data_IF_043183738793
#
_entry.id   IF_043183738793
#
_cell.length_a   1.000
_cell.length_b   1.000
_cell.length_c   1.000
_cell.angle_alpha   90.00
_cell.angle_beta   90.00
_cell.angle_gamma   90.00
#
_symmetry.space_group_name_H-M   'P 1'
#
loop_
_entity.id
_entity.type
_entity.pdbx_description
1 polymer ?
#
# COMPACT_ATOMS: atom_id res chain seq x y z
N UNK A 1 6.04 -39.37 -21.38
CA UNK A 1 7.23 -38.49 -20.55
C UNK A 1 7.55 -36.99 -20.58
N UNK A 2 7.26 -37.07 -21.31
CA UNK A 2 7.43 -35.28 -21.71
C UNK A 2 5.87 -34.28 -21.27
N UNK A 3 4.53 -35.07 -21.58
CA UNK A 3 3.51 -34.95 -21.07
C UNK A 3 3.39 -35.00 -19.80
N UNK A 4 4.12 -36.03 -19.24
CA UNK A 4 3.76 -36.42 -17.70
C UNK A 4 4.48 -35.31 -16.80
N UNK A 5 6.14 -34.96 -17.17
CA UNK A 5 6.47 -33.88 -16.56
C UNK A 5 5.98 -32.52 -16.74
N UNK A 6 5.43 -31.87 -17.85
CA UNK A 6 5.12 -31.12 -17.96
C UNK A 6 3.75 -30.77 -16.74
N UNK A 7 2.75 -31.90 -16.79
CA UNK A 7 1.79 -31.79 -15.98
C UNK A 7 2.06 -32.00 -14.26
N UNK A 8 3.73 -32.79 -14.15
CA UNK A 8 4.22 -32.61 -12.35
C UNK A 8 4.58 -31.63 -12.17
N UNK A 9 5.07 -30.36 -12.98
CA UNK A 9 5.53 -29.05 -12.72
C UNK A 9 4.35 -27.75 -12.50
N UNK A 10 3.35 -28.35 -13.27
CA UNK A 10 1.69 -27.73 -13.20
C UNK A 10 1.22 -28.10 -11.91
N UNK A 11 0.93 -29.54 -11.58
CA UNK A 11 0.36 -30.03 -10.06
C UNK A 11 1.33 -28.79 -8.79
N UNK A 12 2.54 -29.63 -9.47
CA UNK A 12 3.49 -29.06 -8.48
C UNK A 12 3.22 -27.23 -8.17
N UNK A 13 3.50 -27.05 -9.20
CA UNK A 13 2.90 -25.35 -8.93
C UNK A 13 1.76 -25.10 -8.05
N UNK A 14 0.78 -25.59 -8.30
CA UNK A 14 -0.55 -25.33 -7.85
C UNK A 14 -0.83 -26.13 -6.28
N UNK A 15 -0.23 -26.95 -6.26
CA UNK A 15 0.17 -27.56 -4.68
C UNK A 15 1.07 -26.64 -3.78
N UNK A 16 2.09 -26.57 -4.01
CA UNK A 16 2.97 -25.02 -3.31
C UNK A 16 2.57 -23.97 -2.95
N UNK A 17 1.18 -23.54 -4.33
CA UNK A 17 0.60 -21.83 -3.91
C UNK A 17 -0.65 -22.54 -3.08
N UNK A 18 -1.27 -23.63 -2.58
CA UNK A 18 -2.47 -23.96 -2.25
C UNK A 18 -1.98 -24.64 -0.30
N UNK A 19 -0.48 -24.79 -0.13
CA UNK A 19 0.34 -25.02 1.07
C UNK A 19 0.84 -23.50 1.32
N UNK A 20 0.88 -22.59 0.61
CA UNK A 20 1.78 -21.22 0.76
C UNK A 20 0.09 -20.78 1.56
N UNK A 21 -1.15 -21.05 1.12
CA UNK A 21 -2.35 -20.02 1.39
C UNK A 21 -2.70 -21.01 2.45
N UNK A 22 -2.28 -22.26 2.74
CA UNK A 22 -3.45 -22.98 3.89
C UNK A 22 -2.51 -22.45 5.47
N UNK A 23 -1.10 -22.42 5.07
CA UNK A 23 -0.07 -21.72 6.33
C UNK A 23 -0.30 -20.29 6.72
N UNK A 24 -0.96 -19.60 5.49
CA UNK A 24 -0.83 -17.98 5.83
C UNK A 24 -2.44 -18.11 6.54
N UNK A 25 -3.21 -18.92 5.87
CA UNK A 25 -4.72 -19.05 6.85
C UNK A 25 -5.03 -19.50 7.95
N UNK A 26 -4.00 -20.21 8.41
CA UNK A 26 -4.32 -21.18 9.74
C UNK A 26 -3.15 -20.19 10.73
N UNK A 27 -1.76 -19.11 10.10
CA UNK A 27 -0.88 -18.90 11.40
C UNK A 27 -1.60 -17.25 10.90
N UNK A 28 -1.47 -16.49 10.30
CA UNK A 28 -2.15 -15.25 9.86
C UNK A 28 -3.56 -14.65 10.66
N UNK A 29 -4.29 -15.70 10.31
CA UNK A 29 -5.70 -15.35 10.44
C UNK A 29 -5.84 -15.63 12.18
N UNK A 30 -5.02 -16.57 12.68
CA UNK A 30 -5.39 -16.68 14.00
C UNK A 30 -4.83 -15.65 15.53
N UNK A 31 -3.51 -15.04 14.32
CA UNK A 31 -2.66 -13.95 15.30
C UNK A 31 -3.45 -12.69 14.82
N UNK A 32 -3.75 -12.24 13.64
CA UNK A 32 -5.06 -10.64 13.53
C UNK A 32 -6.10 -11.03 14.63
N UNK A 33 -7.12 -12.45 14.24
CA UNK A 33 -8.03 -12.59 15.33
C UNK A 33 -7.77 -12.31 17.10
N UNK A 34 -6.16 -13.05 17.71
CA UNK A 34 -5.91 -12.44 18.56
C UNK A 34 -5.59 -11.27 18.97
N UNK A 35 -4.51 -10.26 17.88
CA UNK A 35 -3.92 -9.07 18.42
C UNK A 35 -5.06 -8.00 18.21
N UNK A 36 -6.46 -7.93 17.32
CA UNK A 36 -7.07 -7.21 17.21
C UNK A 36 -8.67 -7.72 16.11
N UNK A 37 -9.26 -8.37 17.40
CA UNK A 37 -10.70 -9.03 16.96
C UNK A 37 -11.53 -8.55 16.23
N UNK A 38 -11.39 -6.97 16.12
CA UNK A 38 -11.82 -5.68 15.01
C UNK A 38 -11.57 -6.18 13.56
N UNK A 39 -10.48 -7.16 12.79
CA UNK A 39 -9.99 -7.03 11.99
C UNK A 39 -10.34 -8.65 11.34
N UNK A 40 -10.05 -8.90 10.03
CA UNK A 40 -10.50 -10.66 9.41
C UNK A 40 -9.37 -10.29 8.45
N UNK A 41 -8.61 -10.98 7.92
CA UNK A 41 -8.05 -11.70 7.15
C UNK A 41 -8.22 -12.90 5.94
N UNK A 42 -7.87 -12.57 4.37
CA UNK A 42 -8.11 -12.80 3.52
C UNK A 42 -7.35 -12.90 2.51
N UNK A 43 -6.48 -14.08 3.09
CA UNK A 43 -5.18 -14.54 1.70
C UNK A 43 -4.78 -14.25 0.56
N UNK A 44 -6.20 -14.41 0.01
CA UNK A 44 -6.06 -14.62 -1.63
C UNK A 44 -7.35 -13.20 -2.25
N UNK A 45 -7.40 -12.50 -1.23
CA UNK A 45 -8.23 -11.04 -2.15
C UNK A 45 -6.83 -9.85 -1.31
N UNK A 46 -7.84 -8.69 -1.71
CA UNK A 46 -6.49 -7.62 -2.27
C UNK A 46 -7.50 -6.37 -2.08
N UNK A 47 -7.23 -5.10 -1.81
CA UNK A 47 -7.96 -3.76 -2.09
C UNK A 47 -8.44 -4.05 -3.27
N UNK A 48 -9.65 -3.41 -3.59
CA UNK A 48 -10.48 -3.38 -4.65
C UNK A 48 -9.91 -1.99 -5.75
N UNK A 49 -9.95 -2.73 -7.56
CA UNK A 49 -9.93 -1.58 -8.33
C UNK A 49 -10.52 -0.04 -8.13
N UNK A 50 -11.53 -0.36 -7.66
CA UNK A 50 -12.47 0.89 -7.74
C UNK A 50 -12.21 1.34 -6.16
N UNK A 51 -11.83 1.28 -4.97
CA UNK A 51 -10.80 1.32 -3.78
C UNK A 51 -9.53 2.35 -4.36
N UNK A 52 -8.54 1.50 -5.16
CA UNK A 52 -7.30 2.27 -5.45
C UNK A 52 -7.74 3.61 -6.66
N UNK A 53 -8.69 3.22 -7.25
CA UNK A 53 -8.73 4.27 -8.34
C UNK A 53 -9.12 5.71 -8.07
N UNK A 54 -10.35 5.00 -6.76
CA UNK A 54 -10.52 6.43 -5.89
C UNK A 54 -9.21 7.09 -5.04
N UNK A 55 -7.94 6.77 -4.70
CA UNK A 55 -6.80 7.15 -4.04
C UNK A 55 -6.68 8.17 -5.09
N UNK A 56 -6.73 8.08 -6.18
CA UNK A 56 -6.04 9.14 -7.29
C UNK A 56 -4.27 9.36 -7.67
N UNK A 57 -3.43 8.54 -6.33
CA UNK A 57 -2.29 8.25 -6.69
C UNK A 57 -1.79 7.97 -7.74
N UNK A 58 -1.92 6.83 -8.43
CA UNK A 58 -1.52 6.67 -9.66
C UNK A 58 -1.94 6.45 -10.82
N UNK A 59 -2.06 7.17 -12.08
CA UNK A 59 -3.36 6.66 -12.97
C UNK A 59 -2.77 6.17 -14.05
N UNK A 60 -3.67 5.78 -15.35
CA UNK A 60 -3.29 4.86 -16.49
C UNK A 60 -2.42 3.39 -16.24
N UNK A 61 -2.93 2.82 -15.46
CA UNK A 61 -2.07 1.66 -15.26
C UNK A 61 -3.15 0.25 -16.22
N UNK A 62 -3.13 -0.55 -16.03
CA UNK A 62 -3.46 -2.08 -16.80
C UNK A 62 -4.10 -3.00 -16.27
N UNK A 63 -3.07 -3.22 -15.16
CA UNK A 63 -3.36 -4.32 -14.05
C UNK A 63 -3.79 -4.20 -13.02
N UNK A 64 -4.34 -4.45 -11.62
CA UNK A 64 -4.18 -4.27 -10.32
C UNK A 64 -4.27 -6.30 -9.75
N UNK A 65 -2.86 -6.29 -9.28
CA UNK A 65 -3.30 -8.01 -8.53
C UNK A 65 -2.79 -7.87 -7.46
N UNK A 66 -2.86 -8.64 -6.31
CA UNK A 66 -2.80 -8.47 -4.79
C UNK A 66 -2.81 -9.84 -4.35
N UNK A 67 -2.77 -9.57 -3.03
CA UNK A 67 -2.62 -10.42 -1.79
C UNK A 67 -2.85 -9.76 -0.32
N UNK A 68 -2.97 -10.76 0.58
CA UNK A 68 -2.78 -10.69 2.05
C UNK A 68 -4.25 -9.30 2.09
N UNK A 69 -5.62 -9.39 2.04
CA UNK A 69 -6.08 -8.76 2.71
C UNK A 69 -6.56 -8.52 3.86
N UNK A 70 -6.81 -7.27 4.34
CA UNK A 70 -6.94 -7.31 6.19
C UNK A 70 -8.22 -6.28 5.66
N UNK A 71 -9.41 -6.35 6.44
CA UNK A 71 -10.38 -5.64 6.67
C UNK A 71 -10.88 -5.95 7.60
N UNK A 72 -11.14 -4.16 8.42
CA UNK A 72 -11.94 -3.88 9.89
C UNK A 72 -12.18 -3.27 10.11
N UNK A 73 -12.14 -2.52 11.52
CA UNK A 73 -12.52 -1.46 12.30
C UNK A 73 -11.43 -0.78 12.82
N UNK A 74 -10.68 0.04 12.59
CA UNK A 74 -10.24 0.66 14.12
C UNK A 74 -10.68 2.14 14.61
N UNK A 75 -10.45 2.46 15.75
CA UNK A 75 -11.74 3.42 16.29
C UNK A 75 -12.77 3.81 15.75
N UNK A 76 -13.63 2.75 15.37
CA UNK A 76 -14.92 2.90 14.62
C UNK A 76 -14.62 3.66 13.33
N UNK A 77 -13.94 3.37 12.34
CA UNK A 77 -13.76 4.03 11.26
C UNK A 77 -13.09 2.36 10.55
N UNK A 78 -13.83 2.44 9.42
CA UNK A 78 -13.16 1.17 8.19
C UNK A 78 -12.16 1.23 7.79
N UNK A 79 -11.45 0.49 8.00
CA UNK A 79 -9.93 -0.06 7.66
C UNK A 79 -9.94 -0.74 6.59
N UNK A 80 -8.87 -0.89 5.45
CA UNK A 80 -8.52 -2.07 4.81
C UNK A 80 -7.24 -1.78 4.01
N UNK A 81 -6.45 -2.83 4.05
CA UNK A 81 -4.79 -2.89 3.56
C UNK A 81 -4.77 -4.66 2.99
N UNK A 82 -4.36 -4.17 2.31
CA UNK A 82 -3.70 -5.79 1.53
C UNK A 82 -2.01 -5.17 0.67
N UNK A 83 -1.43 -6.42 0.34
CA UNK A 83 -0.69 -6.39 -0.78
C UNK A 83 -0.53 -6.49 -1.82
N UNK A 84 -0.42 -5.39 -2.62
CA UNK A 84 -0.88 -4.70 -4.15
C UNK A 84 0.28 -4.97 -5.08
N UNK A 85 0.22 -4.95 -6.62
CA UNK A 85 1.04 -5.54 -7.79
C UNK A 85 0.37 -4.63 -8.83
N UNK A 86 0.31 -2.99 -9.41
CA UNK A 86 0.19 -2.23 -10.12
C UNK A 86 0.97 -2.54 -11.61
N UNK A 87 0.78 -2.46 -12.71
CA UNK A 87 1.43 -2.75 -13.58
C UNK A 87 0.94 -2.05 -14.44
N UNK A 88 1.87 -1.63 -15.63
CA UNK A 88 1.45 -0.75 -17.09
C UNK A 88 2.06 -1.51 -18.08
N UNK A 89 0.95 -1.85 -18.96
CA UNK A 89 1.04 -2.63 -20.11
C UNK A 89 1.94 -1.62 -20.82
N UNK A 90 3.17 -1.84 -22.04
CA UNK A 90 3.61 -1.78 -22.97
C UNK A 90 3.86 -2.11 -24.16
N UNK A 91 3.78 -2.13 -25.30
CA UNK A 91 4.23 -3.04 -25.97
C UNK A 91 4.89 -3.90 -26.14
N UNK A 92 6.20 -3.99 -25.49
CA UNK A 92 7.54 -5.18 -25.28
C UNK A 92 7.48 -5.36 -24.13
N UNK A 93 7.03 -4.92 -23.01
CA UNK A 93 7.41 -4.78 -21.67
C UNK A 93 6.16 -4.34 -20.48
N UNK A 94 6.16 -5.05 -19.29
CA UNK A 94 5.52 -4.53 -18.22
C UNK A 94 5.78 -3.62 -17.39
N UNK A 95 5.58 -2.98 -16.84
CA UNK A 95 6.20 -1.60 -16.10
C UNK A 95 5.41 -1.87 -14.64
N UNK A 96 5.66 -2.01 -13.76
CA UNK A 96 5.75 -1.91 -12.00
C UNK A 96 5.15 -0.28 -12.04
N UNK A 97 4.39 -0.01 -11.50
CA UNK A 97 4.50 1.09 -10.69
C UNK A 97 3.96 1.37 -9.67
N UNK A 98 3.47 0.62 -9.12
CA UNK A 98 3.82 0.28 -7.50
C UNK A 98 3.66 -1.25 -6.76
N UNK A 99 4.57 -1.90 -6.33
CA UNK A 99 4.22 -2.54 -5.38
C UNK A 99 4.45 -2.78 -3.99
N UNK A 100 3.76 -3.63 -3.27
CA UNK A 100 4.05 -3.07 -1.72
C UNK A 100 2.19 -3.16 -1.02
N UNK A 101 2.19 -2.89 0.35
CA UNK A 101 1.37 -2.32 1.10
C UNK A 101 0.65 -1.18 0.86
N UNK A 102 -0.74 -1.07 0.48
CA UNK A 102 -1.66 -0.28 0.20
C UNK A 102 -2.74 -0.49 1.22
N UNK A 103 -3.14 0.82 1.95
CA UNK A 103 -3.81 1.13 2.98
C UNK A 103 -4.83 2.12 2.28
N UNK A 104 -6.64 1.71 2.73
CA UNK A 104 -7.59 2.47 2.97
C UNK A 104 -8.31 2.39 4.19
N UNK A 105 -8.58 4.19 4.66
CA UNK A 105 -9.39 3.96 5.82
C UNK A 105 -10.49 5.44 5.49
N UNK A 106 -11.63 4.76 5.78
CA UNK A 106 -12.74 5.54 5.56
C UNK A 106 -13.36 6.78 6.55
N UNK A 107 -13.42 7.91 6.53
CA UNK A 107 -12.94 8.50 7.86
C UNK A 107 -14.49 9.27 7.73
N UNK A 108 -14.94 9.56 8.81
CA UNK A 108 -16.54 9.86 9.17
C UNK A 108 -17.18 11.55 8.55
N UNK A 109 -15.92 12.46 8.46
CA UNK A 109 -15.84 13.73 7.54
C UNK A 109 -15.59 13.65 6.51
N UNK A 110 -16.28 14.28 5.49
CA UNK A 110 -15.69 14.23 3.87
C UNK A 110 -14.19 15.47 4.08
N UNK A 111 -13.19 14.91 3.22
CA UNK A 111 -12.06 15.99 2.90
C UNK A 111 -12.97 17.27 1.50
N UNK A 112 -12.28 18.56 2.12
CA UNK A 112 -13.13 19.74 0.88
C UNK A 112 -12.78 19.77 -0.30
N UNK A 113 -11.51 18.77 -0.55
CA UNK A 113 -10.53 19.04 -1.64
C UNK A 113 -10.13 17.63 -1.69
N UNK A 114 -9.61 17.25 -3.02
CA UNK A 114 -8.59 15.75 -2.88
C UNK A 114 -7.14 16.26 -2.90
N UNK A 115 -5.94 15.69 -2.21
CA UNK A 115 -4.50 16.32 -1.96
C UNK A 115 -3.83 14.57 -2.17
N UNK A 116 -2.70 14.42 -3.13
CA UNK A 116 -2.11 13.28 -3.38
C UNK A 116 -0.69 13.63 -3.40
N UNK A 117 -0.06 13.08 -2.10
CA UNK A 117 1.66 13.02 -2.07
C UNK A 117 1.96 12.22 -2.79
N UNK A 118 3.10 12.49 -3.93
CA UNK A 118 3.63 11.19 -4.28
C UNK A 118 4.55 11.84 -4.37
N UNK A 119 6.05 10.29 -4.22
CA UNK A 119 7.15 10.74 -4.62
C UNK A 119 7.74 11.56 -5.85
N UNK A 120 8.25 12.56 -5.49
CA UNK A 120 9.47 12.98 -6.14
C UNK A 120 10.85 12.41 -6.96
N UNK A 121 9.81 11.51 -8.28
CA UNK A 121 10.89 10.62 -8.84
C UNK A 121 11.64 11.48 -10.03
N UNK A 122 12.37 12.88 -9.66
CA UNK A 122 13.29 13.52 -10.62
C UNK A 122 13.89 12.87 -11.23
N UNK A 123 14.39 12.64 -12.50
CA UNK A 123 14.98 12.14 -13.31
C UNK A 123 16.25 11.13 -12.74
N UNK A 124 16.90 11.82 -12.20
CA UNK A 124 18.75 11.55 -11.18
C UNK A 124 18.91 10.16 -10.89
N UNK A 125 17.34 9.77 -10.15
CA UNK A 125 17.55 8.34 -9.74
C UNK A 125 16.72 7.39 -10.35
N UNK A 126 15.33 7.11 -10.82
CA UNK A 126 14.71 6.86 -11.37
C UNK A 126 14.45 6.67 -12.89
N UNK A 127 14.92 7.42 -13.69
CA UNK A 127 15.03 7.33 -15.00
C UNK A 127 13.24 7.12 -15.70
N UNK A 128 13.52 6.68 -16.51
CA UNK A 128 12.20 6.43 -17.57
C UNK A 128 10.95 6.25 -16.36
N UNK A 129 11.03 6.20 -14.82
CA UNK A 129 9.82 6.16 -14.03
C UNK A 129 9.25 7.66 -13.75
N UNK A 130 10.34 8.48 -14.01
CA UNK A 130 9.85 10.47 -13.65
C UNK A 130 9.25 10.85 -14.83
N UNK A 131 9.51 10.07 -16.10
CA UNK A 131 8.27 10.45 -17.27
C UNK A 131 7.14 9.85 -17.12
N UNK A 132 7.28 8.93 -16.88
CA UNK A 132 5.72 8.10 -16.26
C UNK A 132 4.76 8.93 -15.10
N UNK A 133 5.37 9.20 -14.46
CA UNK A 133 4.70 10.49 -13.40
C UNK A 133 4.89 11.40 -14.04
N UNK A 134 5.24 11.92 -14.68
CA UNK A 134 5.29 13.55 -15.09
C UNK A 134 4.14 13.90 -16.20
N UNK A 135 3.83 12.17 -17.20
CA UNK A 135 3.07 12.09 -17.90
C UNK A 135 1.56 12.11 -17.08
N UNK A 136 2.01 11.55 -16.05
CA UNK A 136 0.19 11.81 -15.04
C UNK A 136 0.23 13.57 -14.61
N UNK A 137 -0.46 13.71 -15.66
CA UNK A 137 -1.23 14.97 -14.90
C UNK A 137 -2.45 14.41 -14.87
N UNK A 138 -1.95 14.06 -13.25
CA UNK A 138 -3.14 13.90 -11.99
C UNK A 138 -4.13 14.76 -12.27
N UNK A 139 -5.27 14.38 -12.69
CA UNK A 139 -6.51 14.98 -13.07
C UNK A 139 -6.49 16.57 -12.80
N UNK A 140 -5.72 17.00 -13.45
CA UNK A 140 -5.32 18.49 -13.74
C UNK A 140 -5.57 19.50 -12.39
N UNK A 141 -4.67 18.19 -11.11
CA UNK A 141 -4.85 19.18 -9.81
C UNK A 141 -3.92 20.61 -10.12
N UNK A 142 -3.61 21.21 -9.01
CA UNK A 142 -2.33 22.20 -8.51
C UNK A 142 -1.06 21.61 -7.93
N UNK A 143 -0.43 21.52 -8.05
CA UNK A 143 1.06 21.31 -7.47
C UNK A 143 1.55 22.63 -7.01
N UNK A 144 1.63 22.28 -5.40
CA UNK A 144 1.66 23.29 -4.44
C UNK A 144 2.81 23.05 -3.89
N UNK A 145 3.45 24.17 -2.85
CA UNK A 145 5.14 23.50 -2.16
C UNK A 145 3.67 24.14 -0.51
N UNK A 146 5.05 23.42 0.57
CA UNK A 146 4.84 23.61 1.63
C UNK A 146 6.22 24.40 2.45
N UNK A 147 5.83 25.02 3.75
CA UNK A 147 7.07 25.56 4.10
C UNK A 147 8.03 23.99 4.85
N UNK A 148 8.67 23.61 4.57
CA UNK A 148 9.36 22.26 4.19
C UNK A 148 10.35 21.38 3.46
N UNK A 149 11.66 21.67 3.35
CA UNK A 149 12.56 21.81 2.46
C UNK A 149 13.00 20.48 2.46
N UNK A 150 12.89 19.18 3.56
CA UNK A 150 13.60 18.35 3.27
C UNK A 150 11.70 17.08 2.47
N UNK A 151 10.96 17.81 3.12
CA UNK A 151 9.56 16.89 2.22
C UNK A 151 10.06 17.38 0.84
N UNK A 152 9.83 18.85 0.41
CA UNK A 152 9.68 19.13 -0.55
C UNK A 152 10.70 18.22 -1.85
N UNK A 153 11.51 17.97 -1.29
CA UNK A 153 12.97 16.82 -1.77
C UNK A 153 12.64 16.10 -2.16
N UNK A 154 11.79 15.04 -1.76
CA UNK A 154 11.19 13.75 -1.46
C UNK A 154 9.81 13.50 -2.13
N UNK A 155 9.03 14.84 -2.01
CA UNK A 155 7.56 14.57 -2.49
C UNK A 155 7.18 15.77 -3.21
N UNK A 156 6.03 15.28 -4.17
CA UNK A 156 5.43 16.62 -5.01
C UNK A 156 4.16 16.29 -4.22
N UNK A 157 3.43 17.30 -4.28
CA UNK A 157 1.91 17.57 -3.85
C UNK A 157 0.78 18.21 -4.71
N UNK A 158 0.11 16.99 -5.01
CA UNK A 158 -0.94 17.63 -5.93
C UNK A 158 -2.69 17.90 -5.13
N UNK A 159 -3.15 19.02 -5.34
CA UNK A 159 -4.33 18.99 -4.78
C UNK A 159 -5.24 20.12 -5.55
N UNK A 160 -6.38 19.85 -5.02
CA UNK A 160 -7.67 20.66 -5.54
C UNK A 160 -8.24 21.77 -4.73
N UNK A 161 -7.57 21.89 -3.34
CA UNK A 161 -7.32 22.83 -2.18
C UNK A 161 -6.04 22.65 -1.62
N UNK A 162 -5.65 23.81 -1.44
CA UNK A 162 -4.02 24.00 -0.78
C UNK A 162 -4.52 24.89 0.51
N UNK A 163 -5.45 24.97 1.18
CA UNK A 163 -5.83 25.36 2.28
C UNK A 163 -5.78 24.21 3.15
N UNK A 164 -6.67 23.03 2.67
CA UNK A 164 -6.65 22.19 3.41
C UNK A 164 -5.65 21.09 3.41
N UNK A 165 -4.80 21.07 2.46
CA UNK A 165 -3.84 20.36 1.91
C UNK A 165 -2.74 20.92 2.95
N UNK A 166 -2.87 21.64 3.23
CA UNK A 166 -1.54 22.68 4.31
C UNK A 166 -2.46 22.37 5.60
N UNK A 167 -3.27 22.09 6.27
CA UNK A 167 -4.00 22.12 7.19
C UNK A 167 -3.56 20.72 7.67
N UNK A 168 -3.71 19.55 6.85
CA UNK A 168 -3.46 18.34 6.94
C UNK A 168 -2.03 18.01 6.70
N UNK A 169 -1.89 18.28 6.21
CA UNK A 169 0.30 18.00 5.99
C UNK A 169 0.99 19.10 6.90
N UNK A 170 0.56 18.58 8.44
CA UNK A 170 1.12 18.96 9.56
C UNK A 170 2.52 18.49 9.78
N UNK A 171 3.35 19.34 10.46
CA UNK A 171 4.61 18.75 10.33
C UNK A 171 4.81 17.08 11.07
N UNK A 172 3.94 17.09 11.61
CA UNK A 172 3.74 15.73 12.23
C UNK A 172 3.32 14.30 10.80
N UNK A 173 2.30 14.80 10.48
CA UNK A 173 1.86 13.89 9.21
C UNK A 173 3.52 13.86 8.53
N UNK A 174 4.11 15.03 8.07
CA UNK A 174 5.36 15.30 6.76
C UNK A 174 6.39 14.29 7.50
N UNK A 175 6.70 14.51 8.74
CA UNK A 175 8.00 13.68 9.31
C UNK A 175 7.72 12.10 9.30
N UNK A 176 6.00 11.72 9.48
CA UNK A 176 5.51 10.42 9.75
C UNK A 176 6.16 9.33 8.04
N UNK A 177 5.87 10.44 6.99
CA UNK A 177 5.58 10.09 5.69
C UNK A 177 7.00 10.42 5.28
N UNK A 178 7.94 10.88 5.49
CA UNK A 178 9.64 11.06 5.43
C UNK A 178 10.40 9.45 6.24
N UNK A 179 9.87 9.41 7.38
CA UNK A 179 10.46 8.49 8.47
C UNK A 179 9.90 6.84 7.25
N UNK A 180 8.96 7.00 6.80
CA UNK A 180 8.54 5.65 6.06
C UNK A 180 9.25 5.53 4.96
N UNK A 181 9.46 6.82 4.39
CA UNK A 181 10.03 6.71 3.14
C UNK A 181 11.50 6.09 2.85
N UNK A 182 12.31 6.04 4.36
CA UNK A 182 13.95 5.82 5.06
C UNK A 182 13.73 4.27 4.55
N UNK A 183 12.76 3.30 4.89
CA UNK A 183 12.49 2.03 4.84
C UNK A 183 11.82 1.40 2.96
N UNK A 184 11.82 2.21 2.47
CA UNK A 184 11.11 1.58 1.02
C UNK A 184 11.72 2.82 -0.14
N UNK A 185 10.97 2.09 -1.27
CA UNK A 185 11.99 3.19 -2.34
C UNK A 185 10.43 3.85 -2.97
N UNK A 186 9.99 4.31 -2.21
CA UNK A 186 8.76 5.42 -2.22
C UNK A 186 7.55 5.50 -1.78
N UNK A 187 6.74 6.78 -0.62
CA UNK A 187 5.65 6.36 0.03
C UNK A 187 4.78 7.64 -0.78
N UNK A 188 3.61 6.93 -0.89
CA UNK A 188 2.32 7.78 -1.56
C UNK A 188 1.65 7.63 -0.37
N UNK A 189 0.83 8.98 -0.73
CA UNK A 189 -0.14 9.21 0.49
C UNK A 189 -0.82 10.55 -0.07
N UNK A 190 -2.26 9.59 0.28
CA UNK A 190 -3.63 10.64 -0.18
C UNK A 190 -4.84 10.71 0.51
N UNK A 191 -5.45 11.95 0.35
CA UNK A 191 -7.08 12.23 0.76
C UNK A 191 -7.98 13.06 -0.39
N UNK A 192 -8.90 11.68 -0.22
CA UNK A 192 -10.33 12.52 -0.79
C UNK A 192 -11.81 11.84 -0.90
N UNK A 193 -12.80 13.05 -0.59
CA UNK A 193 -14.01 12.73 -0.17
C UNK A 193 -14.07 12.25 1.42
N UNK A 194 -13.92 10.69 1.43
CA UNK A 194 -14.25 10.38 3.08
C UNK A 194 -13.35 9.17 3.25
N UNK A 195 -11.94 9.56 1.96
CA UNK A 195 -10.99 8.26 2.13
C UNK A 195 -9.61 8.61 2.45
N UNK A 196 -8.77 7.99 3.12
CA UNK A 196 -6.85 8.59 3.68
C UNK A 196 -6.60 7.19 3.03
N UNK A 197 -5.75 7.80 2.18
CA UNK A 197 -5.25 6.15 1.53
C UNK A 197 -3.42 6.59 1.67
N UNK A 198 -2.61 5.03 1.86
CA UNK A 198 -1.25 5.12 1.64
C UNK A 198 -0.46 4.11 1.42
N UNK A 199 0.41 4.29 0.66
CA UNK A 199 1.33 3.08 -0.05
C UNK A 199 2.61 3.08 0.29
N UNK A 200 3.45 2.07 0.27
CA UNK A 200 4.49 1.63 0.69
C UNK A 200 5.41 1.19 -0.46
N UNK A 201 5.97 1.94 -1.30
CA UNK A 201 6.16 1.43 -2.79
C UNK A 201 8.08 0.77 -2.68
N UNK A 202 8.09 -1.10 -3.41
CA UNK A 202 8.95 -1.92 -3.18
C UNK A 202 9.26 -1.96 -1.91
N UNK A 203 8.07 -2.54 -0.99
CA UNK A 203 8.51 -2.48 0.63
C UNK A 203 8.69 -3.97 0.49
N UNK A 204 9.07 -5.00 1.19
CA UNK A 204 9.45 -6.83 0.98
C UNK A 204 8.20 -7.46 0.95
N UNK A 205 7.92 -7.98 0.21
CA UNK A 205 6.75 -9.18 0.12
C UNK A 205 6.28 -9.59 1.44
N UNK A 206 5.04 -9.06 1.50
CA UNK A 206 5.03 -9.71 2.89
C UNK A 206 4.51 -10.57 2.95
N UNK A 207 4.39 -11.65 4.70
CA UNK A 207 3.89 -12.77 4.61
C UNK A 207 4.75 -13.86 3.78
N UNK A 208 5.98 -13.94 3.71
CA UNK A 208 6.51 -14.74 2.44
C UNK A 208 6.90 -15.85 3.09
N UNK A 209 6.19 -17.05 3.34
CA UNK A 209 6.16 -18.75 3.17
C UNK A 209 7.36 -18.93 2.71
N UNK A 210 8.24 -19.60 2.54
CA UNK A 210 9.02 -20.80 2.28
C UNK A 210 8.80 -22.15 2.57
N UNK A 211 7.62 -22.87 1.65
CA UNK A 211 7.44 -24.08 2.15
C UNK A 211 8.08 -25.42 2.15
N UNK A 212 9.97 -25.00 1.72
CA UNK A 212 10.64 -25.54 1.70
C UNK A 212 11.43 -25.61 3.39
N UNK A 213 11.42 -24.74 3.96
CA UNK A 213 11.73 -24.62 5.24
C UNK A 213 10.87 -25.22 6.35
N UNK A 214 11.46 -25.04 7.50
CA UNK A 214 10.55 -25.95 8.40
C UNK A 214 9.72 -24.63 9.36
N UNK A 215 8.88 -24.87 9.58
CA UNK A 215 7.33 -24.30 10.36
C UNK A 215 8.11 -24.08 11.54
N UNK A 216 8.58 -23.15 11.94
CA UNK A 216 8.95 -22.93 13.74
C UNK A 216 8.56 -21.38 13.97
N UNK A 217 8.54 -21.75 15.61
CA UNK A 217 8.01 -20.06 16.29
C UNK A 217 8.54 -18.95 15.24
N UNK A 218 9.71 -19.69 14.90
CA UNK A 218 10.71 -17.65 14.32
C UNK A 218 9.45 -17.18 12.91
N UNK A 219 9.23 -18.22 12.23
CA UNK A 219 8.10 -17.88 11.29
C UNK A 219 6.69 -16.97 12.13
N UNK A 220 6.41 -17.43 12.79
CA UNK A 220 5.24 -17.48 13.56
C UNK A 220 5.57 -15.34 14.29
N UNK A 221 6.61 -16.02 14.70
CA UNK A 221 7.10 -14.65 15.84
C UNK A 221 7.31 -13.82 14.44
N UNK A 222 7.49 -14.11 13.17
CA UNK A 222 7.87 -12.62 12.29
C UNK A 222 6.33 -12.08 11.34
N UNK A 223 5.47 -13.01 11.37
CA UNK A 223 4.31 -12.61 10.97
C UNK A 223 3.12 -11.88 12.42
N UNK A 224 3.49 -12.11 13.12
CA UNK A 224 3.22 -11.13 14.38
C UNK A 224 3.53 -9.58 14.09
N UNK A 225 5.22 -9.43 14.42
CA UNK A 225 5.65 -8.21 14.53
C UNK A 225 5.40 -7.75 12.77
N UNK A 226 5.17 -8.12 11.69
CA UNK A 226 4.59 -8.05 10.24
C UNK A 226 3.19 -7.28 10.68
N UNK A 227 2.22 -7.91 11.40
CA UNK A 227 0.78 -7.55 11.36
C UNK A 227 0.71 -6.77 12.12
N UNK A 228 1.48 -6.50 13.74
CA UNK A 228 1.88 -5.15 14.16
C UNK A 228 2.56 -3.80 13.51
N UNK A 229 3.62 -4.35 13.04
CA UNK A 229 3.65 -3.36 12.34
C UNK A 229 2.72 -2.29 11.49
N UNK A 230 2.08 -3.49 10.41
CA UNK A 230 0.70 -2.51 9.72
C UNK A 230 -0.26 -1.87 10.92
N UNK A 231 -0.53 -2.27 11.33
CA UNK A 231 -1.52 -1.55 12.70
C UNK A 231 -0.72 -0.68 13.17
N UNK A 232 0.37 -0.59 13.56
CA UNK A 232 1.05 0.57 13.91
C UNK A 232 1.00 1.69 12.80
N UNK A 233 1.17 1.49 11.69
CA UNK A 233 1.01 2.59 10.44
C UNK A 233 -0.70 2.68 9.98
N UNK A 234 -1.97 2.13 10.61
CA UNK A 234 -3.10 2.28 10.90
C UNK A 234 -3.06 3.59 12.07
N UNK A 235 -3.00 3.22 12.78
CA UNK A 235 -2.84 3.56 14.40
C UNK A 235 -2.43 5.43 14.19
N UNK A 236 -1.51 5.14 13.33
CA UNK A 236 -0.78 6.57 13.11
C UNK A 236 -1.24 7.29 12.21
N UNK A 237 -1.58 6.79 11.24
CA UNK A 237 -2.46 7.63 9.90
C UNK A 237 -3.86 8.45 10.59
N UNK A 238 -4.32 7.42 11.71
CA UNK A 238 -5.74 7.70 12.43
C UNK A 238 -5.08 9.04 13.40
N UNK A 239 -4.25 9.05 14.13
CA UNK A 239 -3.95 9.91 15.07
C UNK A 239 -3.53 11.23 14.25
N UNK A 240 -2.81 11.01 12.85
CA UNK A 240 -2.13 12.35 12.42
C UNK A 240 -3.05 13.25 11.83
N UNK A 241 -3.84 12.71 11.07
CA UNK A 241 -4.93 13.09 10.00
C UNK A 241 -6.28 13.32 10.49
N UNK A 242 -6.80 12.53 11.48
CA UNK A 242 -7.92 12.67 12.34
C UNK A 242 -8.57 12.87 13.81
N UNK A 243 -7.12 12.70 14.48
CA UNK A 243 -7.42 12.92 16.25
C UNK A 243 -6.38 14.83 16.53
N UNK A 244 -7.20 15.61 15.75
CA UNK A 244 -6.46 16.73 15.49
C UNK A 244 -7.63 17.73 15.46
N UNK A 245 -8.89 17.47 15.99
CA UNK A 245 -10.08 17.86 17.15
C UNK A 245 -9.83 18.03 18.17
#
# INVERSE_FOLDING_TARGET
VVLGVVLFFIFRGNIRTQIKNAIKEQIVKKLIEGINPGFKYYPKQHITEETFDDSKLIGNYTYLEGEDLFKGNYNNIPVEFSEIEVTKKASKSTKTLFEGPFYSLKVNKPFKGRTSVVPDFSEKNFGKIGRAFQSLNLYKDTLITIDNEAFEKQFAIYTTNEDEAKEILTQKLMNFLLEEKKSTNGVFFGFSMNNIYFGKYNSKDLYRVNIEAKITEKIIKRFYNEILQHLQVVEKLYKLVLSQE
#
